data_IF_046609569622
#
_entry.id   IF_046609569622
#
_cell.length_a   1.000
_cell.length_b   1.000
_cell.length_c   1.000
_cell.angle_alpha   90.00
_cell.angle_beta   90.00
_cell.angle_gamma   90.00
#
_symmetry.space_group_name_H-M   'P 1'
#
loop_
_entity.id
_entity.type
_entity.pdbx_description
1 polymer ?
#
# COMPACT_ATOMS: atom_id res chain seq x y z
N UNK A 1 -13.35 2.68 21.14
CA UNK A 1 -12.65 2.95 21.57
C UNK A 1 -11.42 3.50 20.52
N UNK A 2 -11.34 4.89 20.93
CA UNK A 2 -9.88 5.20 19.86
C UNK A 2 -8.98 4.84 19.40
N UNK A 3 -8.23 4.20 18.76
CA UNK A 3 -7.31 3.89 17.98
C UNK A 3 -5.97 4.39 18.95
N UNK A 4 -5.53 3.57 19.17
CA UNK A 4 -4.00 4.13 19.86
C UNK A 4 -2.86 5.02 18.55
N UNK A 5 -2.14 5.14 19.45
CA UNK A 5 -0.63 5.87 18.56
C UNK A 5 -0.04 4.58 17.93
N UNK A 6 0.09 3.50 18.63
CA UNK A 6 0.93 2.85 18.49
C UNK A 6 0.31 2.04 17.29
N UNK A 7 -1.09 1.49 17.41
CA UNK A 7 -1.84 0.98 16.33
C UNK A 7 -1.84 1.60 15.16
N UNK A 8 -2.04 2.77 14.93
CA UNK A 8 -1.72 3.84 14.05
C UNK A 8 -0.69 3.64 13.18
N UNK A 9 0.29 3.78 14.34
CA UNK A 9 2.05 3.65 13.87
C UNK A 9 2.01 2.26 12.77
N UNK A 10 1.71 1.42 13.48
CA UNK A 10 2.18 -0.31 13.07
C UNK A 10 1.09 -0.18 11.73
N UNK A 11 -0.03 0.54 11.74
CA UNK A 11 -0.67 -0.16 10.41
C UNK A 11 -0.28 0.77 9.17
N UNK A 12 0.19 2.03 9.79
CA UNK A 12 0.92 3.03 8.58
C UNK A 12 2.27 2.29 8.13
N UNK A 13 2.90 2.05 9.26
CA UNK A 13 4.41 1.16 8.88
C UNK A 13 4.60 0.02 8.41
N UNK A 14 3.20 -0.97 8.54
CA UNK A 14 3.57 -2.12 8.29
C UNK A 14 2.45 -3.46 7.95
N UNK A 15 1.40 -2.49 7.54
CA UNK A 15 0.46 -2.57 6.22
C UNK A 15 0.71 -3.65 5.09
N UNK A 16 1.83 -2.92 4.40
CA UNK A 16 2.07 -3.49 3.36
C UNK A 16 3.00 -5.66 3.36
N UNK A 17 2.80 -5.78 5.21
CA UNK A 17 3.05 -7.42 5.40
C UNK A 17 2.03 -7.84 5.74
N UNK A 18 1.10 -7.43 5.87
CA UNK A 18 -0.64 -8.20 6.93
C UNK A 18 -0.86 -9.06 5.84
N UNK A 19 -0.53 -9.31 4.74
CA UNK A 19 -1.46 -10.13 3.51
C UNK A 19 -1.09 -11.27 3.79
N UNK A 20 -1.84 -12.44 3.64
CA UNK A 20 -1.35 -13.85 4.07
C UNK A 20 -0.82 -14.51 2.83
N UNK A 21 0.05 -15.70 2.88
CA UNK A 21 0.10 -16.20 1.25
C UNK A 21 -0.82 -16.26 0.12
N UNK A 22 -0.72 -16.54 -0.74
CA UNK A 22 -1.49 -16.99 -1.82
C UNK A 22 -1.03 -17.66 -2.90
N UNK A 23 -1.40 -19.29 -2.68
CA UNK A 23 -0.49 -20.19 -2.75
C UNK A 23 0.18 -20.22 -4.65
N UNK A 24 1.17 -20.34 -4.78
CA UNK A 24 1.73 -20.20 -6.25
C UNK A 24 1.71 -18.49 -6.99
N UNK A 25 1.33 -17.71 -6.11
CA UNK A 25 0.93 -16.53 -6.28
C UNK A 25 2.06 -15.35 -5.48
N UNK A 26 1.90 -15.64 -4.03
CA UNK A 26 2.29 -14.40 -3.11
C UNK A 26 2.62 -15.54 -1.86
N UNK A 27 4.20 -15.35 -1.77
CA UNK A 27 4.96 -16.12 -0.60
C UNK A 27 5.25 -15.35 0.04
N UNK A 28 4.74 -15.71 1.53
CA UNK A 28 5.39 -15.07 2.86
C UNK A 28 6.57 -15.40 3.35
N UNK A 29 7.51 -14.34 3.14
CA UNK A 29 9.03 -14.76 3.89
C UNK A 29 9.48 -14.36 5.66
N UNK A 30 9.94 -14.91 6.22
CA UNK A 30 10.57 -14.65 7.20
C UNK A 30 11.90 -14.50 7.45
N UNK A 31 12.68 -13.85 7.86
CA UNK A 31 13.78 -13.82 7.79
C UNK A 31 14.61 -13.16 9.61
N UNK A 32 15.59 -13.39 9.93
CA UNK A 32 15.75 -12.94 11.44
C UNK A 32 15.97 -11.52 11.42
N UNK A 33 15.05 -10.76 12.46
CA UNK A 33 15.02 -9.92 12.51
C UNK A 33 14.13 -8.85 10.95
N UNK A 34 13.22 -9.66 9.62
CA UNK A 34 12.82 -9.12 8.90
C UNK A 34 11.61 -9.91 8.47
N UNK A 35 10.83 -9.22 7.73
CA UNK A 35 9.34 -9.63 7.00
C UNK A 35 9.45 -9.64 5.77
N UNK A 36 9.38 -10.31 5.17
CA UNK A 36 9.27 -10.09 3.41
C UNK A 36 8.15 -10.91 2.57
N UNK A 37 7.46 -10.57 1.77
CA UNK A 37 7.03 -11.06 0.75
C UNK A 37 7.26 -11.23 -0.78
N UNK A 38 6.97 -12.19 -1.52
CA UNK A 38 7.58 -12.44 -2.94
C UNK A 38 6.50 -12.93 -3.83
N UNK A 39 6.72 -12.98 -5.33
CA UNK A 39 5.92 -13.16 -6.15
C UNK A 39 7.12 -14.58 -6.72
N UNK A 40 6.26 -15.12 -6.75
CA UNK A 40 7.46 -16.76 -7.68
C UNK A 40 8.07 -16.07 -9.03
N UNK A 41 7.07 -15.44 -9.70
CA UNK A 41 7.48 -15.64 -11.47
C UNK A 41 7.60 -13.95 -11.81
N UNK A 42 7.19 -12.72 -10.43
CA UNK A 42 7.20 -11.68 -11.23
C UNK A 42 8.17 -11.17 -10.51
N UNK A 43 9.10 -10.12 -11.31
CA UNK A 43 9.83 -9.39 -11.18
C UNK A 43 9.66 -8.16 -11.12
N UNK A 44 8.83 -7.56 -9.99
CA UNK A 44 8.14 -6.21 -9.12
C UNK A 44 8.57 -5.78 -7.74
N UNK A 45 8.78 -4.47 -7.87
CA UNK A 45 8.89 -3.86 -6.64
C UNK A 45 7.91 -4.02 -5.25
N UNK A 46 6.52 -4.17 -6.12
CA UNK A 46 5.50 -3.94 -4.93
C UNK A 46 5.26 -5.35 -5.17
N UNK A 47 5.90 -6.69 -5.69
CA UNK A 47 5.77 -8.21 -5.28
C UNK A 47 6.29 -8.70 -5.00
N UNK A 48 7.85 -8.11 -4.57
CA UNK A 48 9.03 -8.19 -4.00
C UNK A 48 9.22 -7.19 -2.98
N UNK A 49 9.03 -7.50 -1.79
CA UNK A 49 9.33 -6.63 -0.69
C UNK A 49 9.63 -7.29 0.82
N UNK A 50 10.33 -6.39 1.18
CA UNK A 50 11.18 -6.46 2.84
C UNK A 50 11.21 -5.05 3.47
N UNK A 51 10.78 -5.60 4.79
CA UNK A 51 10.56 -4.60 6.05
C UNK A 51 10.69 -5.10 7.04
N UNK A 52 9.56 -4.54 8.62
CA UNK A 52 9.62 -4.62 9.20
C UNK A 52 10.79 -5.20 10.33
N UNK A 53 11.96 -4.78 10.03
CA UNK A 53 13.07 -4.48 10.02
C UNK A 53 13.41 -4.33 11.45
N UNK A 54 13.81 -4.90 12.33
CA UNK A 54 14.72 -5.11 13.47
C UNK A 54 15.80 -6.18 13.95
N UNK A 55 16.82 -5.34 13.31
CA UNK A 55 18.12 -6.00 12.99
C UNK A 55 18.66 -5.29 14.00
N UNK A 56 19.96 -5.65 14.38
CA UNK A 56 21.09 -5.45 15.04
C UNK A 56 22.25 -4.70 14.45
N UNK A 57 23.34 -3.81 14.90
CA UNK A 57 24.18 -3.52 14.30
C UNK A 57 25.42 -4.73 14.12
N UNK A 58 24.86 -5.40 14.75
CA UNK A 58 25.83 -6.86 14.32
C UNK A 58 25.30 -7.85 13.24
N UNK A 59 24.14 -7.69 12.84
CA UNK A 59 23.45 -8.63 12.08
C UNK A 59 22.97 -8.23 10.48
N UNK A 60 23.19 -6.63 10.98
CA UNK A 60 21.92 -5.83 9.76
C UNK A 60 22.91 -6.27 8.37
N UNK A 61 23.96 -6.37 8.45
CA UNK A 61 24.39 -6.35 6.70
C UNK A 61 24.76 -8.43 6.37
N UNK A 62 24.73 -9.12 7.27
CA UNK A 62 24.22 -10.52 6.98
C UNK A 62 22.43 -10.46 6.63
N UNK A 63 21.86 -10.05 7.84
CA UNK A 63 20.46 -9.69 6.98
C UNK A 63 20.17 -9.01 5.88
N UNK A 64 20.60 -7.95 5.50
CA UNK A 64 20.52 -7.36 3.79
C UNK A 64 20.95 -8.36 3.09
N UNK A 65 22.32 -9.34 3.06
CA UNK A 65 22.65 -10.35 2.04
C UNK A 65 22.07 -11.10 1.82
N UNK A 66 21.41 -11.92 3.02
CA UNK A 66 20.52 -12.92 3.00
C UNK A 66 19.24 -12.75 2.50
N UNK A 67 18.68 -11.67 2.08
CA UNK A 67 17.83 -11.42 1.49
C UNK A 67 17.62 -10.99 -0.36
N UNK A 68 18.97 -10.00 -0.71
CA UNK A 68 19.40 -9.79 -1.95
C UNK A 68 20.14 -11.77 -2.56
N UNK A 69 20.72 -12.49 -1.72
CA UNK A 69 20.70 -13.83 -2.43
C UNK A 69 19.59 -14.49 -2.26
N UNK A 70 18.43 -14.33 -1.31
CA UNK A 70 16.77 -15.14 -1.64
C UNK A 70 16.35 -14.44 -3.26
N UNK A 71 16.60 -13.27 -2.99
CA UNK A 71 15.75 -12.74 -4.66
C UNK A 71 16.77 -12.29 -5.42
N UNK A 72 17.86 -12.41 -5.88
CA UNK A 72 19.28 -12.25 -6.57
C UNK A 72 19.54 -13.97 -7.43
N UNK A 73 18.99 -15.08 -6.77
CA UNK A 73 18.48 -16.01 -7.31
C UNK A 73 17.37 -16.54 -7.81
N UNK A 74 16.54 -15.49 -7.63
CA UNK A 74 15.05 -15.87 -8.72
C UNK A 74 15.45 -14.65 -9.52
N UNK A 75 16.46 -13.73 -9.85
CA UNK A 75 16.43 -12.65 -10.48
C UNK A 75 15.36 -11.37 -10.26
N UNK A 76 14.57 -11.52 -9.45
CA UNK A 76 14.29 -10.15 -8.93
C UNK A 76 14.86 -9.30 -8.79
N UNK A 77 14.06 -7.79 -8.83
CA UNK A 77 14.32 -6.68 -8.15
C UNK A 77 13.60 -6.88 -6.95
N UNK A 78 14.21 -5.96 -5.90
CA UNK A 78 13.76 -6.08 -4.32
C UNK A 78 13.24 -4.44 -4.03
N UNK A 79 12.34 -4.20 -3.30
CA UNK A 79 12.08 -3.11 -2.62
C UNK A 79 12.17 -3.52 -1.22
N UNK A 80 12.73 -2.38 -0.52
CA UNK A 80 12.53 -2.27 0.92
C UNK A 80 11.65 -1.22 1.41
N UNK A 81 11.02 -1.70 2.45
CA UNK A 81 10.55 -0.37 3.24
C UNK A 81 10.81 0.02 4.38
N UNK A 82 11.32 0.96 4.12
CA UNK A 82 11.90 1.31 5.64
C UNK A 82 11.46 2.47 6.62
N UNK A 83 11.10 2.32 7.63
CA UNK A 83 9.80 3.18 8.17
C UNK A 83 10.70 3.84 9.86
N UNK A 84 10.08 4.71 10.65
CA UNK A 84 10.91 5.23 11.66
C UNK A 84 11.03 4.20 12.56
N UNK A 85 10.21 2.90 12.76
CA UNK A 85 10.40 1.77 14.26
C UNK A 85 11.34 0.81 13.39
N UNK A 86 12.72 0.87 12.65
CA UNK A 86 13.10 0.33 11.70
C UNK A 86 14.44 0.79 12.14
N UNK A 87 15.50 -0.53 12.41
CA UNK A 87 16.49 -0.41 13.07
C UNK A 87 17.74 -1.48 12.25
N UNK A 88 19.03 -1.16 12.77
CA UNK A 88 19.45 0.12 13.52
C UNK A 88 19.46 1.19 12.87
N UNK A 89 19.82 2.39 13.84
CA UNK A 89 20.19 3.49 12.75
C UNK A 89 20.49 3.88 11.80
N UNK A 90 21.53 3.41 11.46
CA UNK A 90 22.75 3.63 10.62
C UNK A 90 21.75 2.25 8.91
N UNK A 91 20.74 1.76 9.38
CA UNK A 91 20.30 1.29 8.45
C UNK A 91 20.61 1.50 6.37
N UNK A 92 20.06 2.77 6.83
CA UNK A 92 19.91 3.70 5.33
C UNK A 92 21.27 3.35 4.49
N UNK A 93 22.44 3.96 5.58
CA UNK A 93 23.84 3.99 4.82
C UNK A 93 24.58 2.25 4.76
N UNK A 94 23.92 1.33 5.21
CA UNK A 94 24.09 -0.33 4.73
C UNK A 94 23.29 -0.73 3.82
N UNK A 95 22.07 -0.15 3.46
CA UNK A 95 21.58 -0.38 2.20
C UNK A 95 22.30 0.23 1.20
N UNK A 96 23.07 1.72 1.57
CA UNK A 96 23.15 2.23 -0.14
C UNK A 96 24.62 1.38 -0.24
N UNK A 97 25.41 1.29 0.75
CA UNK A 97 26.72 0.64 0.87
C UNK A 97 25.96 -0.65 0.58
N UNK A 98 24.97 -1.41 0.28
CA UNK A 98 24.49 -3.27 -0.19
C UNK A 98 24.51 -3.04 -1.61
N UNK A 99 24.07 -1.47 -2.18
CA UNK A 99 23.94 -1.51 -4.07
C UNK A 99 22.20 -1.10 -3.68
N UNK A 100 21.60 -0.94 -2.53
CA UNK A 100 20.01 0.06 -2.38
C UNK A 100 20.10 1.17 -3.04
N UNK A 101 19.31 1.79 -3.61
CA UNK A 101 18.93 3.44 -4.14
C UNK A 101 17.52 3.67 -3.40
N UNK A 102 17.56 4.89 -2.98
CA UNK A 102 15.61 5.22 -2.93
C UNK A 102 15.52 5.52 -3.63
N UNK A 103 14.17 5.29 -3.91
CA UNK A 103 13.06 5.30 -5.20
C UNK A 103 12.04 6.35 -4.70
N UNK A 104 11.50 6.20 -3.52
CA UNK A 104 10.36 7.42 -3.12
C UNK A 104 10.63 7.60 -1.59
N UNK A 105 10.19 8.71 -1.15
CA UNK A 105 9.94 8.98 0.12
C UNK A 105 8.53 9.15 0.28
N UNK A 106 7.50 8.66 0.94
CA UNK A 106 6.12 8.76 1.16
C UNK A 106 5.93 9.24 3.03
N UNK A 107 5.26 10.24 2.91
CA UNK A 107 3.97 10.84 4.00
C UNK A 107 3.42 9.08 4.90
N UNK A 108 3.35 9.11 5.99
CA UNK A 108 2.47 8.29 6.36
C UNK A 108 1.81 9.39 7.07
N UNK A 109 0.47 9.05 6.87
CA UNK A 109 -1.05 9.78 7.22
C UNK A 109 -1.98 9.57 7.75
N UNK A 110 -2.79 10.38 9.04
CA UNK A 110 -3.85 9.71 9.58
C UNK A 110 -4.40 10.10 9.86
N UNK A 111 -6.29 10.09 9.45
CA UNK A 111 -7.47 10.66 9.60
C UNK A 111 -7.94 9.89 10.88
N UNK A 112 -8.40 10.63 12.26
CA UNK A 112 -8.78 10.23 13.21
C UNK A 112 -10.46 10.26 13.29
N UNK A 113 -11.18 11.31 12.77
CA UNK A 113 -12.54 11.65 12.87
C UNK A 113 -13.04 11.12 10.97
N UNK A 114 -13.50 9.76 11.48
CA UNK A 114 -14.29 9.41 10.30
C UNK A 114 -15.62 10.09 9.93
N UNK A 115 -16.22 10.83 10.93
CA UNK A 115 -17.31 11.57 10.18
C UNK A 115 -17.04 12.94 9.61
N UNK A 116 -16.07 13.37 9.35
CA UNK A 116 -15.53 14.48 8.56
C UNK A 116 -16.25 14.36 7.37
N UNK A 117 -17.64 15.65 7.23
CA UNK A 117 -17.91 15.67 6.30
C UNK A 117 -16.73 16.13 4.41
N UNK A 118 -16.76 15.24 3.82
CA UNK A 118 -16.24 15.63 2.83
C UNK A 118 -16.99 15.62 0.99
N UNK A 119 -16.95 16.72 0.68
CA UNK A 119 -17.99 17.23 -0.35
C UNK A 119 -17.06 16.76 -1.65
N UNK A 120 -18.09 16.45 -2.80
CA UNK A 120 -17.50 15.15 -3.40
C UNK A 120 -18.55 15.98 -4.70
N UNK A 121 -17.52 15.37 -5.70
CA UNK A 121 -18.02 15.42 -7.19
C UNK A 121 -19.59 14.81 -7.31
N UNK A 122 -20.49 15.53 -7.98
CA UNK A 122 -22.25 14.81 -7.61
C UNK A 122 -22.02 13.85 -8.96
N UNK A 123 -21.44 14.20 -10.10
CA UNK A 123 -21.06 13.21 -11.40
C UNK A 123 -20.17 12.36 -10.75
N UNK A 124 -19.73 12.06 -9.56
CA UNK A 124 -18.99 10.39 -9.61
C UNK A 124 -19.71 9.74 -8.40
N UNK A 125 -19.71 8.72 -9.08
CA UNK A 125 -20.35 7.45 -8.06
C UNK A 125 -19.20 6.34 -7.89
N UNK A 126 -19.06 5.90 -6.68
CA UNK A 126 -18.47 4.76 -6.16
C UNK A 126 -19.28 4.11 -5.79
N UNK A 127 -19.17 2.54 -6.06
CA UNK A 127 -19.63 1.56 -4.86
C UNK A 127 -17.81 0.56 -4.54
N UNK A 128 -18.26 -0.73 -3.79
CA UNK A 128 -17.48 -1.56 -3.91
C UNK A 128 -17.43 -2.54 -5.41
N UNK A 129 -15.99 -3.24 -5.34
CA UNK A 129 -16.47 -3.63 -6.26
C UNK A 129 -16.65 -5.35 -6.12
N UNK A 130 -17.35 -5.78 -7.12
CA UNK A 130 -17.96 -7.49 -6.55
C UNK A 130 -16.85 -8.52 -7.82
N UNK A 131 -16.91 -9.56 -7.90
CA UNK A 131 -16.62 -11.18 -8.19
C UNK A 131 -16.38 -10.45 -9.85
N UNK A 132 -17.54 -10.01 -10.38
CA UNK A 132 -17.93 -9.44 -11.25
C UNK A 132 -17.08 -8.14 -12.00
N UNK A 133 -16.57 -7.79 -11.17
CA UNK A 133 -15.97 -6.16 -11.62
C UNK A 133 -14.16 -6.55 -11.61
N UNK A 134 -13.85 -8.36 -11.48
CA UNK A 134 -12.50 -8.60 -11.86
C UNK A 134 -12.06 -8.01 -12.97
N UNK A 135 -12.31 -8.38 -14.08
CA UNK A 135 -11.62 -7.85 -15.16
C UNK A 135 -11.44 -6.11 -15.45
N UNK A 136 -12.04 -5.41 -14.73
CA UNK A 136 -11.83 -3.68 -14.34
C UNK A 136 -11.27 -3.31 -13.66
N UNK A 137 -11.03 -4.10 -12.27
CA UNK A 137 -9.87 -4.13 -11.27
C UNK A 137 -9.07 -4.12 -12.11
N UNK A 138 -8.67 -5.37 -12.82
CA UNK A 138 -7.07 -5.63 -13.44
C UNK A 138 -6.97 -4.58 -14.09
N UNK A 139 -7.74 -4.40 -15.41
CA UNK A 139 -7.68 -3.02 -16.22
C UNK A 139 -6.88 -1.85 -15.78
N UNK A 140 -7.75 -1.52 -14.47
CA UNK A 140 -7.24 -0.46 -13.96
C UNK A 140 -6.07 -0.56 -13.04
N UNK A 141 -5.95 -1.30 -12.33
CA UNK A 141 -4.68 -1.56 -12.10
C UNK A 141 -3.55 -1.29 -13.48
N UNK A 142 -3.27 -2.52 -14.29
CA UNK A 142 -2.44 -2.18 -15.27
C UNK A 142 -2.22 -0.78 -15.61
N UNK A 143 -3.56 -0.33 -16.00
CA UNK A 143 -3.21 1.05 -16.96
C UNK A 143 -3.25 2.38 -16.25
N UNK A 144 -3.68 2.43 -14.94
CA UNK A 144 -3.53 3.58 -14.36
C UNK A 144 -2.73 3.69 -13.11
N UNK A 145 -2.56 2.85 -13.01
CA UNK A 145 -1.77 2.51 -11.71
C UNK A 145 0.15 1.86 -12.08
N UNK A 146 0.52 1.43 -13.33
CA UNK A 146 0.81 1.01 -14.63
C UNK A 146 1.41 -0.10 -13.86
N UNK A 147 1.03 -1.12 -12.98
CA UNK A 147 1.44 -2.70 -12.72
C UNK A 147 1.42 -3.31 -13.96
N UNK A 148 2.50 -4.74 -13.66
CA UNK A 148 2.09 -5.78 -14.74
C UNK A 148 0.71 -6.39 -14.59
N UNK A 149 0.10 -6.64 -15.83
CA UNK A 149 -1.08 -7.72 -15.39
C UNK A 149 -1.00 -8.96 -14.74
N UNK A 150 -0.15 -9.48 -14.53
CA UNK A 150 -0.02 -10.57 -13.69
C UNK A 150 0.33 -10.17 -12.06
N UNK A 151 0.70 -8.92 -12.00
CA UNK A 151 0.64 -8.61 -10.50
C UNK A 151 -0.54 -7.52 -10.05
N UNK A 152 -1.48 -7.70 -11.02
CA UNK A 152 -2.43 -6.64 -11.07
C UNK A 152 -4.05 -7.81 -10.75
N UNK A 153 -3.81 -8.87 -11.24
CA UNK A 153 -4.30 -10.15 -11.17
C UNK A 153 -4.11 -10.34 -9.49
N UNK A 154 -2.73 -10.78 -9.28
CA UNK A 154 -2.17 -11.22 -7.79
C UNK A 154 -3.53 -10.18 -6.68
N UNK A 155 -2.84 -9.07 -7.10
CA UNK A 155 -3.31 -8.05 -6.06
C UNK A 155 -4.81 -7.88 -6.22
N UNK A 156 -5.27 -8.02 -7.16
CA UNK A 156 -7.02 -8.23 -7.21
C UNK A 156 -7.66 -9.59 -6.54
N UNK A 157 -6.44 -10.52 -6.40
CA UNK A 157 -7.01 -11.59 -5.48
C UNK A 157 -6.58 -11.38 -4.22
N UNK A 158 -5.43 -10.92 -3.96
CA UNK A 158 -5.21 -10.74 -2.53
C UNK A 158 -5.43 -9.98 -1.38
N UNK A 159 -6.11 -8.76 -2.19
CA UNK A 159 -7.21 -7.71 -0.91
C UNK A 159 -8.36 -8.28 -0.22
N UNK A 160 -9.19 -9.28 -0.84
CA UNK A 160 -10.46 -9.62 -0.53
C UNK A 160 -9.94 -10.79 0.68
N UNK A 161 -8.26 -10.77 0.82
CA UNK A 161 -8.10 -12.28 2.05
C UNK A 161 -8.30 -11.71 3.45
N UNK A 162 -7.62 -9.94 3.36
CA UNK A 162 -7.68 -9.97 4.78
C UNK A 162 -8.88 -8.73 5.47
N UNK A 163 -8.82 -8.71 6.45
CA UNK A 163 -9.95 -7.84 6.92
C UNK A 163 -10.36 -6.80 6.15
N UNK A 164 -11.74 -6.23 6.28
CA UNK A 164 -12.47 -5.58 5.33
C UNK A 164 -11.73 -5.11 4.13
N UNK A 165 -11.02 -5.93 3.72
CA UNK A 165 -10.26 -6.07 2.42
C UNK A 165 -11.23 -6.19 1.18
N UNK A 166 -10.98 -5.32 0.37
CA UNK A 166 -11.67 -5.48 -0.73
C UNK A 166 -11.60 -3.85 -1.46
N UNK A 167 -11.57 -3.77 -3.18
CA UNK A 167 -11.47 -2.66 -3.89
C UNK A 167 -12.92 -2.09 -4.06
N UNK A 168 -12.36 -0.84 -4.73
CA UNK A 168 -13.61 0.08 -5.06
C UNK A 168 -13.46 0.63 -6.66
N UNK A 169 -14.50 1.26 -6.86
CA UNK A 169 -14.55 1.43 -7.95
C UNK A 169 -14.87 2.87 -8.31
N UNK A 170 -14.78 3.97 -9.54
CA UNK A 170 -15.61 5.14 -9.22
C UNK A 170 -15.86 5.23 -11.04
N UNK A 171 -16.90 5.44 -11.08
CA UNK A 171 -17.73 5.91 -12.30
C UNK A 171 -18.07 7.36 -12.51
N UNK A 172 -17.23 7.81 -13.17
CA UNK A 172 -17.83 9.52 -13.55
C UNK A 172 -18.89 9.28 -14.64
N UNK A 173 -20.19 10.70 -14.29
CA UNK A 173 -21.52 9.92 -15.46
C UNK A 173 -20.76 10.93 -16.86
N UNK A 174 -21.77 10.32 -17.75
CA UNK A 174 -21.40 10.06 -19.28
C UNK A 174 -20.22 9.41 -19.60
N UNK A 175 -19.54 8.53 -18.75
CA UNK A 175 -18.36 7.92 -19.15
C UNK A 175 -18.66 6.60 -19.01
N UNK A 176 -18.25 5.25 -20.42
CA UNK A 176 -18.69 3.96 -19.93
C UNK A 176 -17.86 3.26 -18.86
N UNK A 177 -18.32 2.91 -18.07
CA UNK A 177 -17.30 1.64 -17.36
C UNK A 177 -16.34 2.79 -16.24
N UNK A 178 -16.00 1.61 -15.46
CA UNK A 178 -15.18 2.77 -14.42
C UNK A 178 -14.21 3.10 -14.59
N UNK A 179 -13.47 4.58 -14.53
CA UNK A 179 -12.21 5.03 -14.79
C UNK A 179 -11.22 5.30 -13.34
N UNK A 180 -12.04 4.80 -12.20
CA UNK A 180 -10.08 4.78 -10.99
C UNK A 180 -10.96 3.20 -10.30
N UNK A 181 -9.84 3.00 -9.88
CA UNK A 181 -9.82 1.51 -8.81
C UNK A 181 -9.16 2.42 -7.23
N UNK A 182 -9.32 2.28 -5.93
CA UNK A 182 -8.56 1.89 -4.89
C UNK A 182 -9.34 1.10 -4.29
N UNK A 183 -8.23 0.55 -3.13
CA UNK A 183 -8.12 -0.84 -2.14
C UNK A 183 -8.62 0.03 -1.13
N UNK A 184 -9.13 -1.01 0.00
CA UNK A 184 -9.62 -0.74 1.81
C UNK A 184 -8.81 -1.68 2.40
N UNK A 185 -8.05 -2.03 3.42
CA UNK A 185 -8.05 -3.01 4.68
C UNK A 185 -7.93 -2.55 5.85
N UNK A 186 -7.73 -3.62 6.75
CA UNK A 186 -7.36 -3.66 8.07
C UNK A 186 -6.62 -4.48 8.10
N UNK A 187 -5.48 -4.43 9.30
CA UNK A 187 -4.62 -5.24 10.36
C UNK A 187 -5.08 -6.20 10.87
N UNK A 188 -5.34 -7.45 11.16
CA UNK A 188 -6.10 -8.04 11.84
C UNK A 188 -6.52 -7.82 13.15
N UNK A 189 -7.59 -7.83 13.06
CA UNK A 189 -8.37 -7.40 14.55
C UNK A 189 -7.96 -5.91 15.21
N UNK A 190 -7.59 -4.66 13.77
CA UNK A 190 -7.15 -3.35 13.91
C UNK A 190 -8.43 -2.27 14.00
N UNK A 191 -8.94 -1.38 15.03
CA UNK A 191 -9.26 -0.09 14.48
C UNK A 191 -9.36 0.57 13.73
N UNK A 192 -8.50 -0.01 12.98
CA UNK A 192 -7.65 1.18 12.00
C UNK A 192 -7.69 0.38 10.30
N UNK A 193 -8.29 1.70 9.43
CA UNK A 193 -8.61 1.18 7.97
C UNK A 193 -7.42 1.95 7.64
N UNK A 194 -6.89 0.74 6.89
CA UNK A 194 -5.55 1.04 5.64
C UNK A 194 -6.25 1.25 4.14
N UNK A 195 -5.94 3.13 3.40
CA UNK A 195 -6.69 3.30 2.39
C UNK A 195 -5.44 3.29 1.26
N UNK A 196 -5.84 2.07 0.31
CA UNK A 196 -4.67 1.88 -0.49
C UNK A 196 -4.63 1.83 -1.81
N UNK A 197 -3.56 1.47 -3.02
CA UNK A 197 -3.80 1.78 -3.99
C UNK A 197 -4.64 2.03 -5.39
N UNK A 198 -5.00 3.44 -5.04
CA UNK A 198 -5.41 4.45 -5.80
C UNK A 198 -4.84 4.67 -7.07
N UNK A 199 -5.54 4.75 -7.95
CA UNK A 199 -5.12 4.84 -9.71
C UNK A 199 -6.47 5.62 -10.09
N UNK A 200 -6.11 6.48 -10.68
CA UNK A 200 -7.40 7.06 -11.73
C UNK A 200 -6.72 7.24 -13.12
N UNK A 201 -7.41 6.84 -14.21
CA UNK A 201 -6.96 7.38 -15.51
C UNK A 201 -6.81 8.18 -15.85
N UNK A 202 -5.56 8.66 -16.56
CA UNK A 202 -5.17 9.93 -16.83
C UNK A 202 -6.02 10.91 -17.16
N UNK A 203 -6.76 10.74 -18.12
CA UNK A 203 -8.03 11.62 -19.00
C UNK A 203 -8.78 12.05 -18.39
N UNK A 204 -9.15 11.14 -17.13
CA UNK A 204 -10.69 11.84 -16.09
C UNK A 204 -9.75 12.10 -14.79
N UNK A 205 -8.60 12.54 -14.62
CA UNK A 205 -7.70 12.94 -13.75
C UNK A 205 -8.45 15.11 -13.47
N UNK A 206 -8.11 15.15 -11.77
CA UNK A 206 -9.09 16.38 -11.84
C UNK A 206 -10.43 16.60 -11.49
N UNK A 207 -11.19 15.56 -11.52
CA UNK A 207 -12.57 15.56 -11.71
C UNK A 207 -12.95 15.38 -10.48
N UNK A 208 -12.31 15.42 -9.09
CA UNK A 208 -12.78 15.06 -7.80
C UNK A 208 -12.98 13.62 -7.67
N UNK A 209 -12.18 12.77 -8.37
CA UNK A 209 -12.31 11.09 -8.29
C UNK A 209 -11.77 10.77 -6.75
N UNK A 210 -10.88 11.04 -6.85
CA UNK A 210 -9.79 10.95 -5.86
C UNK A 210 -10.41 10.85 -4.31
N UNK A 211 -11.15 12.13 -4.36
CA UNK A 211 -11.91 12.79 -3.22
C UNK A 211 -13.17 11.70 -2.91
N UNK A 212 -13.63 11.58 -3.97
CA UNK A 212 -14.88 10.74 -3.85
C UNK A 212 -14.60 9.19 -3.47
N UNK A 213 -13.46 8.91 -4.05
CA UNK A 213 -12.87 7.55 -3.26
C UNK A 213 -12.62 7.36 -2.28
N UNK A 214 -12.11 8.59 -1.39
CA UNK A 214 -11.62 8.65 -0.16
C UNK A 214 -13.11 8.67 0.69
N UNK A 215 -14.05 9.79 -0.03
CA UNK A 215 -15.35 9.18 1.17
C UNK A 215 -15.62 8.35 1.06
N UNK A 216 -16.12 7.63 0.23
CA UNK A 216 -16.36 6.05 -0.18
C UNK A 216 -16.06 5.29 0.87
N UNK A 217 -14.57 5.67 0.80
CA UNK A 217 -14.08 4.41 1.87
C UNK A 217 -14.06 4.49 3.21
N UNK A 218 -13.73 5.80 3.93
CA UNK A 218 -13.96 6.55 4.52
C UNK A 218 -15.53 6.37 5.34
N UNK A 219 -16.44 6.22 4.46
CA UNK A 219 -17.61 6.08 5.00
C UNK A 219 -17.68 4.35 5.37
N UNK A 220 -17.31 3.77 4.48
CA UNK A 220 -17.07 2.33 4.66
C UNK A 220 -16.70 1.51 5.97
N UNK A 221 -15.63 2.21 6.25
CA UNK A 221 -14.43 2.00 7.67
C UNK A 221 -15.36 2.43 8.67
N UNK A 222 -15.92 3.64 8.80
CA UNK A 222 -16.72 3.53 9.92
C UNK A 222 -17.73 3.04 9.76
N UNK A 223 -18.43 2.22 9.09
CA UNK A 223 -19.81 1.60 9.01
C UNK A 223 -19.26 -0.02 9.48
N UNK A 224 -17.61 -0.24 9.60
CA UNK A 224 -17.21 -1.57 9.78
C UNK A 224 -16.87 -1.23 11.24
N UNK A 225 -17.37 -0.19 11.97
CA UNK A 225 -16.56 -0.16 13.31
C UNK A 225 -15.37 0.46 13.29
N UNK A 226 -14.18 1.14 12.29
CA UNK A 226 -12.84 1.47 12.84
C UNK A 226 -13.30 2.91 13.30
N UNK A 227 -11.78 3.40 14.05
CA UNK A 227 -12.09 4.78 14.45
C UNK A 227 -11.16 5.27 13.85
N UNK A 228 -9.63 4.97 13.18
CA UNK A 228 -8.93 5.54 12.39
C UNK A 228 -8.96 5.05 10.76
N UNK A 229 -8.38 6.14 9.87
CA UNK A 229 -7.99 5.69 8.82
C UNK A 229 -6.43 6.15 8.24
N UNK A 230 -5.62 5.26 7.64
CA UNK A 230 -4.11 5.93 7.08
C UNK A 230 -4.07 5.44 5.93
N UNK A 231 -3.00 5.96 5.42
CA UNK A 231 -2.44 5.95 4.15
C UNK A 231 -1.08 6.05 3.97
N UNK A 232 -0.14 5.81 2.97
CA UNK A 232 1.21 6.29 2.64
C UNK A 232 0.64 7.25 1.33
N UNK A 233 1.53 8.18 1.65
CA UNK A 233 0.76 8.94 0.40
C UNK A 233 2.17 9.62 -0.80
N UNK A 234 1.85 9.83 -1.84
CA UNK A 234 3.41 10.26 -2.58
C UNK A 234 2.89 11.29 -2.23
N UNK A 235 4.18 12.17 -1.80
CA UNK A 235 4.24 13.58 -1.25
C UNK A 235 4.18 15.32 -2.44
N UNK A 236 4.12 14.67 -3.85
CA UNK A 236 4.19 15.44 -4.90
C UNK A 236 2.72 15.19 -5.23
N UNK A 237 1.82 14.09 -5.09
CA UNK A 237 0.49 14.10 -5.47
C UNK A 237 -0.74 13.43 -4.57
N UNK A 238 -0.40 12.35 -3.76
CA UNK A 238 -1.91 11.94 -3.20
C UNK A 238 -2.00 12.49 -1.90
N UNK A 239 -0.50 12.94 -0.83
CA UNK A 239 -0.25 13.25 0.27
C UNK A 239 -0.87 14.74 0.32
N UNK A 240 -0.88 15.78 -0.64
CA UNK A 240 -1.41 16.84 -0.27
C UNK A 240 -3.44 17.03 -0.78
N UNK A 241 -3.36 16.19 -1.52
CA UNK A 241 -5.44 15.80 -1.60
C UNK A 241 -5.64 15.36 -0.18
N UNK A 242 -4.65 14.45 0.32
CA UNK A 242 -5.68 13.52 1.72
C UNK A 242 -5.16 14.72 2.60
N UNK A 243 -3.93 15.76 2.86
CA UNK A 243 -3.89 16.60 3.92
C UNK A 243 -5.59 17.86 3.69
N UNK A 244 -5.75 17.67 2.84
CA UNK A 244 -6.59 18.91 2.14
C UNK A 244 -7.96 18.09 2.95
N UNK A 245 -8.26 16.60 2.76
CA UNK A 245 -9.33 15.82 3.33
C UNK A 245 -9.10 15.66 5.12
N UNK A 246 -8.17 16.37 5.85
CA UNK A 246 -7.85 16.27 6.98
C UNK A 246 -6.93 15.22 7.65
N UNK A 247 -6.32 14.56 6.58
CA UNK A 247 -5.31 13.22 6.91
C UNK A 247 -4.02 14.58 7.05
N UNK A 248 -3.79 14.29 8.22
CA UNK A 248 -2.06 14.77 9.13
C UNK A 248 -0.77 13.57 9.31
N UNK A 249 -0.07 14.21 8.39
CA UNK A 249 1.34 13.37 8.56
C UNK A 249 1.81 13.23 10.24
N UNK A 250 1.91 11.74 10.53
CA UNK A 250 2.81 11.21 11.35
C UNK A 250 4.09 10.69 11.53
N UNK A 251 4.35 10.33 10.24
CA UNK A 251 6.10 9.91 9.89
C UNK A 251 6.23 10.00 8.73
N UNK A 252 7.52 9.64 8.04
CA UNK A 252 7.91 9.29 6.73
C UNK A 252 8.48 8.35 6.63
N UNK A 253 7.94 7.29 5.66
CA UNK A 253 8.53 5.94 4.67
C UNK A 253 9.09 6.36 3.58
N UNK A 254 10.53 5.57 3.33
CA UNK A 254 11.72 5.53 2.66
C UNK A 254 11.21 4.31 1.65
N UNK A 255 11.36 4.41 0.57
CA UNK A 255 11.51 3.23 -0.09
C UNK A 255 13.02 3.27 -0.60
N UNK A 256 13.45 1.83 -0.86
CA UNK A 256 14.42 1.66 -1.26
C UNK A 256 14.62 0.87 -2.57
N UNK A 257 15.09 0.50 -3.42
CA UNK A 257 15.33 -0.31 -4.46
C UNK A 257 16.95 -1.09 -4.46
N UNK A 258 16.95 -2.19 -5.57
CA UNK A 258 18.19 -3.29 -5.11
C UNK A 258 17.51 -3.84 -6.71
N UNK A 259 18.49 -3.96 -7.80
CA UNK A 259 18.08 -4.93 -8.93
C UNK A 259 19.29 -6.13 -8.69
N UNK A 260 19.35 -7.19 -8.87
CA UNK A 260 20.33 -8.41 -9.11
C UNK A 260 21.37 -7.80 -10.11
N UNK A 261 22.42 -7.98 -10.52
CA UNK A 261 23.49 -7.82 -11.06
C UNK A 261 23.17 -8.88 -12.48
#
# INVERSE_FOLDING_TARGET
MAASKTEILYAIENSMFEFPELPGHWEVRSFPGLRAHATPNISHLFGNMVGMSTLTEENADAGIAQVQDFFGKRQHELGWWLNPSSTPVDLVGRLEAAGFSKLIEQAGLVLTDLNREIKCNPAVTVRPATSADRHDVVRLYTTAYPLPEDLSEVFCDLFPLVDCGGHYLAFLDGVEGPVSVSSMFSPRGSSVAVMQGAATLSDYRGHGIYTAMMAARLRAARAMGKDAAVLQGDRTTSAPIAARLGFEEVCSIDFFRWCPT
#
